data_IF_028221928063
#
_entry.id   IF_028221928063
#
_cell.length_a   1.000
_cell.length_b   1.000
_cell.length_c   1.000
_cell.angle_alpha   90.00
_cell.angle_beta   90.00
_cell.angle_gamma   90.00
#
_symmetry.space_group_name_H-M   'P 1'
#
loop_
_entity.id
_entity.type
_entity.pdbx_description
1 polymer ?
#
# COMPACT_ATOMS: atom_id res chain seq x y z
N UNK A 1 8.16 -13.66 12.51
CA UNK A 1 6.91 -12.65 13.25
C UNK A 1 7.14 -11.16 11.47
N UNK A 2 6.08 -11.47 10.72
CA UNK A 2 6.63 -10.55 9.63
C UNK A 2 6.75 -8.98 9.78
N UNK A 3 7.18 -8.62 8.96
CA UNK A 3 6.89 -7.21 9.24
C UNK A 3 6.33 -6.63 8.01
N UNK A 4 5.49 -5.56 8.01
CA UNK A 4 4.82 -4.66 7.18
C UNK A 4 4.77 -3.54 7.39
N UNK A 5 5.26 -2.96 6.00
CA UNK A 5 4.93 -1.91 5.68
C UNK A 5 3.52 -1.23 5.47
N UNK A 6 2.79 -0.08 6.42
CA UNK A 6 1.27 0.53 6.05
C UNK A 6 1.20 1.41 5.80
N UNK A 7 0.99 2.15 4.75
CA UNK A 7 0.98 3.13 3.64
C UNK A 7 -0.77 3.71 3.84
N UNK A 8 -0.29 5.06 4.00
CA UNK A 8 -1.20 5.60 4.41
C UNK A 8 -1.59 6.79 3.52
N UNK A 9 -2.70 6.25 2.72
CA UNK A 9 -2.89 6.38 1.00
C UNK A 9 -3.46 8.59 1.23
N UNK A 10 -3.34 9.08 1.94
CA UNK A 10 -4.09 10.49 1.90
C UNK A 10 -2.70 11.25 2.77
N UNK A 11 -3.06 12.74 2.30
CA UNK A 11 -2.50 13.60 3.19
C UNK A 11 -3.48 14.52 4.53
N UNK A 12 -4.81 13.78 4.58
CA UNK A 12 -5.64 14.21 5.48
C UNK A 12 -4.96 13.77 6.62
N UNK A 13 -5.34 15.16 7.45
CA UNK A 13 -4.63 14.63 8.99
C UNK A 13 -6.33 14.11 9.87
N UNK A 14 -7.41 14.00 10.01
CA UNK A 14 -8.40 13.23 9.56
C UNK A 14 -8.77 12.61 8.75
N UNK A 15 -8.36 11.22 9.00
CA UNK A 15 -8.46 10.02 7.86
C UNK A 15 -9.11 9.15 8.53
N UNK A 16 -10.01 8.24 8.30
CA UNK A 16 -10.71 7.00 8.58
C UNK A 16 -9.39 5.60 7.91
N UNK A 17 -9.07 6.08 6.58
CA UNK A 17 -7.93 5.60 6.43
C UNK A 17 -6.73 5.07 7.18
N UNK A 18 -6.33 5.91 8.08
CA UNK A 18 -5.10 6.27 8.96
C UNK A 18 -5.51 5.37 10.20
N UNK A 19 -6.84 5.72 10.26
CA UNK A 19 -7.29 4.97 11.66
C UNK A 19 -7.18 3.45 11.57
N UNK A 20 -7.56 2.89 10.39
CA UNK A 20 -8.10 1.71 9.52
C UNK A 20 -6.61 0.82 9.74
N UNK A 21 -5.09 1.73 9.57
CA UNK A 21 -3.85 1.30 9.65
C UNK A 21 -3.55 1.42 11.33
N UNK A 22 -4.26 2.21 11.97
CA UNK A 22 -3.65 2.23 13.36
C UNK A 22 -4.54 1.22 13.78
N UNK A 23 -5.68 0.50 13.86
CA UNK A 23 -6.55 -0.55 14.08
C UNK A 23 -5.91 -1.55 13.80
N UNK A 24 -5.01 -1.68 12.34
CA UNK A 24 -4.13 -3.35 12.06
C UNK A 24 -3.12 -3.25 13.04
N UNK A 25 -2.55 -1.77 13.52
CA UNK A 25 -1.62 -2.09 13.67
C UNK A 25 -1.66 -2.75 14.98
N UNK A 26 -2.83 -1.63 16.22
CA UNK A 26 -3.15 -2.91 17.30
C UNK A 26 -3.40 -3.80 17.24
N UNK A 27 -4.45 -4.29 16.37
CA UNK A 27 -5.11 -5.51 16.55
C UNK A 27 -4.22 -6.96 16.33
N UNK A 28 -3.43 -6.76 15.19
CA UNK A 28 -2.26 -7.78 14.74
C UNK A 28 -1.14 -7.66 15.57
N UNK A 29 -0.88 -6.90 16.49
CA UNK A 29 0.53 -6.88 17.26
C UNK A 29 0.95 -8.40 17.70
N UNK A 30 0.91 -9.10 17.72
CA UNK A 30 1.00 -10.42 18.56
C UNK A 30 0.84 -11.64 17.02
N UNK A 31 0.90 -11.26 16.03
CA UNK A 31 1.09 -11.74 14.85
C UNK A 31 2.16 -11.18 14.03
N UNK A 32 2.05 -9.53 13.43
CA UNK A 32 3.21 -8.93 12.89
C UNK A 32 3.29 -7.28 13.36
N UNK A 33 5.00 -7.15 13.17
CA UNK A 33 4.87 -6.12 12.92
C UNK A 33 4.67 -4.96 12.13
N UNK A 34 3.59 -4.24 12.34
CA UNK A 34 3.20 -3.48 10.82
C UNK A 34 4.16 -1.84 11.66
N UNK A 35 4.15 -0.95 10.60
CA UNK A 35 5.02 0.00 10.43
C UNK A 35 3.89 1.11 9.79
N UNK A 36 3.35 1.97 10.08
CA UNK A 36 2.84 3.27 9.50
C UNK A 36 3.99 4.43 8.96
N UNK A 37 3.30 4.41 7.43
CA UNK A 37 4.39 4.76 6.62
C UNK A 37 3.42 5.81 5.87
N UNK A 38 3.66 7.54 6.37
CA UNK A 38 2.99 8.56 6.16
C UNK A 38 3.78 9.28 4.21
N UNK A 39 2.93 9.52 3.69
CA UNK A 39 3.41 9.96 1.83
C UNK A 39 3.22 11.70 2.68
N UNK A 40 3.12 12.16 3.12
CA UNK A 40 2.58 13.63 3.42
C UNK A 40 4.18 14.15 3.83
N UNK A 41 4.19 15.05 2.28
CA UNK A 41 5.82 16.30 2.63
C UNK A 41 6.57 15.73 1.14
N UNK A 42 6.18 14.84 0.28
CA UNK A 42 6.74 14.32 -1.05
C UNK A 42 6.78 15.72 -1.56
N UNK A 43 7.48 15.99 -2.44
CA UNK A 43 7.25 17.31 -3.57
C UNK A 43 6.40 16.94 -4.85
N UNK A 44 5.55 17.28 -5.64
CA UNK A 44 4.81 17.20 -6.44
C UNK A 44 6.05 16.83 -7.54
N UNK A 45 5.69 15.10 -8.22
CA UNK A 45 6.57 14.60 -8.71
C UNK A 45 6.86 15.34 -10.29
N UNK A 46 7.88 15.13 -10.69
CA UNK A 46 7.82 16.66 -12.38
C UNK A 46 9.21 15.38 -13.12
N UNK A 47 9.71 14.51 -12.58
CA UNK A 47 10.22 13.80 -13.33
C UNK A 47 11.82 14.62 -13.42
N UNK A 48 12.76 15.15 -12.71
CA UNK A 48 13.28 15.76 -12.19
C UNK A 48 14.76 15.18 -13.62
N UNK A 49 15.25 15.95 -14.14
CA UNK A 49 16.53 15.87 -15.38
C UNK A 49 17.98 15.33 -14.42
N UNK A 50 17.96 15.59 -13.57
CA UNK A 50 19.36 15.23 -12.83
C UNK A 50 18.99 13.97 -11.79
N UNK A 51 17.84 13.43 -11.77
CA UNK A 51 17.67 12.19 -11.32
C UNK A 51 17.86 11.86 -9.99
N UNK A 52 17.67 13.17 -9.28
CA UNK A 52 17.37 13.34 -7.75
C UNK A 52 15.94 12.92 -6.91
N UNK A 53 16.42 11.92 -6.34
CA UNK A 53 15.18 11.40 -5.30
C UNK A 53 15.35 12.28 -3.96
N UNK A 54 13.87 12.52 -3.67
CA UNK A 54 14.07 13.14 -2.23
C UNK A 54 14.18 12.22 -1.29
N UNK A 55 15.04 12.39 -0.15
CA UNK A 55 15.59 11.74 0.70
C UNK A 55 14.38 11.40 1.61
N UNK A 56 13.23 11.84 1.73
CA UNK A 56 11.66 10.99 2.53
C UNK A 56 11.39 9.78 1.32
N UNK A 57 11.72 9.65 0.17
CA UNK A 57 11.62 9.49 -0.69
C UNK A 57 12.46 7.95 -0.76
N UNK A 58 13.71 8.12 -0.57
CA UNK A 58 14.62 6.81 -0.49
C UNK A 58 14.45 6.36 0.55
N UNK A 59 14.04 7.12 1.96
CA UNK A 59 13.71 6.89 2.80
C UNK A 59 12.79 5.59 3.58
N UNK A 60 11.52 6.14 2.56
CA UNK A 60 10.43 5.34 2.01
C UNK A 60 10.60 3.78 1.32
N UNK A 61 11.46 4.45 0.38
CA UNK A 61 11.61 2.70 -0.29
C UNK A 61 12.60 1.45 0.52
N UNK A 62 13.88 2.93 0.93
CA UNK A 62 14.31 1.46 1.90
C UNK A 62 13.72 0.99 2.87
N UNK A 63 12.36 0.95 3.89
CA UNK A 63 11.67 0.61 4.91
C UNK A 63 10.76 -0.31 3.75
N UNK A 64 10.51 0.19 2.78
CA UNK A 64 9.51 -0.97 2.08
C UNK A 64 10.19 -1.87 1.47
N UNK A 65 11.43 -2.07 1.08
CA UNK A 65 12.42 -3.18 0.99
C UNK A 65 12.91 -3.71 1.77
N UNK A 66 13.30 -3.27 2.68
CA UNK A 66 13.09 -4.40 4.20
C UNK A 66 12.41 -5.05 4.54
N UNK A 67 10.97 -4.77 4.62
CA UNK A 67 10.00 -4.99 4.71
C UNK A 67 9.16 -6.67 4.06
N UNK A 68 8.70 -7.57 4.11
CA UNK A 68 8.19 -8.73 3.75
C UNK A 68 6.82 -8.44 3.00
N UNK A 69 6.31 -7.25 3.30
CA UNK A 69 4.64 -6.84 2.01
C UNK A 69 4.80 -5.45 2.92
N UNK A 70 3.55 -4.76 2.22
CA UNK A 70 3.09 -3.63 2.11
C UNK A 70 1.51 -3.79 2.14
N UNK A 71 1.00 -2.65 3.07
CA UNK A 71 -0.42 -2.60 3.25
C UNK A 71 -0.90 -1.47 2.81
N UNK A 72 -1.87 -0.68 1.79
CA UNK A 72 -2.44 0.20 1.37
C UNK A 72 -3.69 1.17 1.95
N UNK A 73 -3.56 1.71 2.48
CA UNK A 73 -5.47 1.50 2.99
C UNK A 73 -5.23 3.44 2.30
N UNK A 74 -6.40 3.24 1.17
CA UNK A 74 -6.35 4.52 0.23
C UNK A 74 -7.94 5.24 0.41
N UNK A 75 -8.13 6.50 0.75
CA UNK A 75 -9.73 6.86 0.35
C UNK A 75 -9.91 6.60 -1.24
N UNK A 76 -10.94 7.06 -1.01
CA UNK A 76 -11.41 7.44 -2.92
C UNK A 76 -11.87 8.54 -2.94
N UNK A 77 -11.50 9.47 -4.05
CA UNK A 77 -11.61 11.14 -4.02
C UNK A 77 -11.85 11.22 -5.83
N UNK A 78 -12.57 11.89 -5.76
CA UNK A 78 -13.52 12.12 -7.27
C UNK A 78 -13.14 10.30 -8.01
N UNK A 79 -13.61 9.31 -7.36
CA UNK A 79 -13.75 7.94 -8.10
C UNK A 79 -12.39 7.59 -8.62
N UNK A 80 -11.87 7.94 -7.89
CA UNK A 80 -10.17 7.46 -7.89
C UNK A 80 -9.37 7.53 -6.86
N UNK A 81 -8.46 6.33 -7.23
CA UNK A 81 -7.03 7.01 -5.62
C UNK A 81 -6.45 8.50 -5.78
N UNK A 82 -6.18 8.80 -4.79
CA UNK A 82 -6.19 10.31 -4.50
C UNK A 82 -4.35 10.66 -5.34
N UNK A 83 -4.72 11.59 -5.76
CA UNK A 83 -3.41 12.18 -6.12
C UNK A 83 -2.06 12.71 -5.84
N UNK A 84 -2.25 12.77 -4.06
CA UNK A 84 -1.29 12.21 -3.29
C UNK A 84 -0.54 10.79 -3.37
N UNK A 85 -1.46 9.96 -3.58
CA UNK A 85 -0.83 8.52 -3.51
C UNK A 85 -0.41 7.90 -4.76
N UNK A 86 -0.66 8.46 -5.68
CA UNK A 86 -0.37 8.40 -7.23
C UNK A 86 1.02 9.08 -6.95
N UNK A 87 1.03 10.83 -7.15
CA UNK A 87 2.47 11.33 -6.45
C UNK A 87 3.53 10.45 -5.64
N UNK A 88 3.17 9.88 -4.26
CA UNK A 88 4.12 8.88 -3.88
C UNK A 88 5.09 7.72 -4.64
N UNK A 89 3.76 7.37 -5.68
CA UNK A 89 3.90 5.79 -6.04
C UNK A 89 4.93 6.04 -7.63
N UNK A 90 4.70 7.46 -7.99
CA UNK A 90 5.71 7.75 -8.88
C UNK A 90 6.95 8.12 -8.37
N UNK A 91 7.03 8.65 -7.10
CA UNK A 91 8.61 8.95 -6.78
C UNK A 91 8.98 7.43 -6.75
N UNK A 92 8.25 6.08 -6.13
CA UNK A 92 9.11 5.51 -5.65
C UNK A 92 8.97 4.20 -7.01
N UNK A 93 8.97 4.44 -8.19
CA UNK A 93 8.81 4.05 -9.09
C UNK A 93 10.27 4.82 -10.28
N UNK A 94 10.36 6.25 -9.53
CA UNK A 94 11.42 6.83 -10.29
C UNK A 94 12.98 6.49 -10.05
N UNK A 95 13.78 5.65 -10.99
CA UNK A 95 14.94 5.10 -11.08
C UNK A 95 15.11 4.80 -9.06
N UNK A 96 14.03 4.40 -8.27
CA UNK A 96 14.03 3.20 -7.23
C UNK A 96 12.75 2.68 -7.52
N UNK A 97 12.69 0.83 -7.10
CA UNK A 97 12.10 0.04 -7.16
C UNK A 97 11.55 -1.45 -6.37
N UNK A 98 11.67 0.03 -5.15
CA UNK A 98 11.12 -0.89 -3.82
C UNK A 98 9.97 -1.57 -3.71
N UNK A 99 8.80 -1.65 -5.10
CA UNK A 99 7.78 -2.37 -5.12
C UNK A 99 7.89 -3.60 -5.75
N UNK A 100 8.64 -3.74 -6.54
CA UNK A 100 8.75 -4.61 -7.69
C UNK A 100 9.26 -6.01 -6.97
N UNK A 101 7.96 -7.27 -7.15
CA UNK A 101 7.80 -8.54 -6.64
C UNK A 101 7.49 -8.27 -5.22
N UNK A 102 7.16 -6.88 -4.35
CA UNK A 102 6.21 -7.01 -3.11
C UNK A 102 5.03 -7.65 -3.10
N UNK A 103 4.57 -8.11 -2.29
CA UNK A 103 3.29 -8.38 -1.94
C UNK A 103 3.05 -7.17 -1.26
N UNK A 104 1.83 -7.13 -1.75
CA UNK A 104 0.58 -5.63 -1.50
C UNK A 104 -0.67 -6.48 -1.29
N UNK A 105 -1.16 -5.78 -0.44
CA UNK A 105 -2.36 -5.72 0.34
C UNK A 105 -3.27 -4.38 0.27
N UNK A 106 -4.45 -4.59 -0.07
CA UNK A 106 -4.92 -2.86 -0.64
C UNK A 106 -6.53 -3.01 -0.14
N UNK A 107 -6.79 -1.92 0.64
CA UNK A 107 -7.86 -1.91 1.55
C UNK A 107 -8.30 -0.07 1.79
N UNK A 108 -8.98 0.07 1.94
CA UNK A 108 -9.63 1.40 2.04
C UNK A 108 -10.96 1.56 2.74
N UNK A 109 -11.05 3.25 3.48
CA UNK A 109 -12.31 2.98 4.17
C UNK A 109 -13.19 4.52 3.40
N UNK A 110 -14.22 4.43 3.63
CA UNK A 110 -14.97 5.66 2.94
C UNK A 110 -16.21 6.27 3.70
N UNK A 111 -16.56 7.74 3.76
CA UNK A 111 -17.67 7.93 4.52
C UNK A 111 -19.11 7.93 3.62
N UNK A 112 -18.92 7.16 2.65
CA UNK A 112 -20.09 6.69 1.66
C UNK A 112 -19.83 5.17 1.72
N UNK A 113 -20.92 4.41 0.81
CA UNK A 113 -21.22 3.08 0.84
C UNK A 113 -20.10 2.44 0.58
N UNK A 114 -19.77 2.82 -0.67
CA UNK A 114 -18.76 1.72 -1.54
C UNK A 114 -17.83 1.55 -1.05
N UNK A 115 -16.97 2.19 0.33
CA UNK A 115 -15.70 1.64 0.50
C UNK A 115 -14.62 1.56 0.10
N UNK A 116 -14.57 2.37 -0.98
CA UNK A 116 -13.47 2.95 -2.13
C UNK A 116 -13.18 2.05 -3.03
N UNK A 117 -14.26 1.61 -3.59
CA UNK A 117 -13.93 0.33 -4.60
C UNK A 117 -13.24 0.74 -5.97
N UNK A 118 -13.66 1.82 -6.51
CA UNK A 118 -13.30 2.39 -7.51
C UNK A 118 -11.94 2.78 -7.56
N UNK A 119 -11.39 3.32 -6.27
CA UNK A 119 -9.97 4.00 -6.43
C UNK A 119 -9.20 2.43 -5.72
N UNK A 120 -9.57 1.58 -5.01
CA UNK A 120 -8.91 0.28 -5.27
C UNK A 120 -8.48 -0.31 -6.77
N UNK A 121 -9.52 -0.28 -7.11
CA UNK A 121 -9.80 -1.01 -8.89
C UNK A 121 -8.49 -0.22 -10.07
N UNK A 122 -8.48 1.06 -9.51
CA UNK A 122 -7.61 2.12 -9.71
C UNK A 122 -5.99 1.76 -9.86
N UNK A 123 -6.15 1.83 -8.25
CA UNK A 123 -4.73 1.34 -7.71
C UNK A 123 -4.04 0.31 -7.66
N UNK A 124 -4.93 -0.97 -8.40
CA UNK A 124 -3.99 -2.03 -8.66
C UNK A 124 -3.50 -2.08 -10.00
N UNK A 125 -4.50 -1.34 -11.13
CA UNK A 125 -3.94 -1.08 -12.57
C UNK A 125 -2.86 -0.38 -12.05
N UNK A 126 -2.61 0.50 -10.98
CA UNK A 126 -1.24 1.39 -11.19
C UNK A 126 -0.08 0.56 -10.57
N UNK A 127 -0.39 -0.41 -9.40
CA UNK A 127 0.66 -1.30 -9.06
C UNK A 127 1.42 -2.35 -9.98
N UNK A 128 0.26 -2.62 -10.75
CA UNK A 128 1.04 -3.59 -12.18
C UNK A 128 1.05 -3.00 -12.95
N UNK A 129 1.63 -1.97 -13.29
CA UNK A 129 2.63 -1.28 -13.98
C UNK A 129 3.98 -1.57 -14.02
N UNK A 130 4.75 -1.43 -15.37
CA UNK A 130 6.10 -2.48 -15.80
C UNK A 130 7.07 -1.52 -14.13
N UNK A 131 6.82 -0.51 -14.27
CA UNK A 131 7.94 0.35 -12.82
C UNK A 131 7.73 0.02 -11.85
N UNK A 132 6.05 -0.35 -11.23
CA UNK A 132 6.13 -0.61 -9.80
C UNK A 132 5.71 -2.46 -9.81
N UNK A 133 5.45 -3.23 -10.86
CA UNK A 133 5.27 -4.13 -11.13
C UNK A 133 4.93 -5.06 -9.39
N UNK A 134 4.35 -4.63 -8.71
CA UNK A 134 3.62 -5.10 -7.09
C UNK A 134 3.30 -6.66 -7.51
N UNK A 135 2.98 -7.46 -6.51
CA UNK A 135 2.51 -8.40 -6.38
C UNK A 135 1.10 -8.14 -5.37
N UNK A 136 0.41 -8.17 -6.41
CA UNK A 136 -1.12 -7.74 -5.42
C UNK A 136 -1.97 -8.91 -5.05
N UNK A 137 -2.05 -8.89 -3.97
CA UNK A 137 -3.04 -10.17 -3.42
C UNK A 137 -4.54 -10.01 -4.18
N UNK A 138 -4.78 -11.42 -4.26
CA UNK A 138 -5.87 -11.30 -5.53
C UNK A 138 -6.85 -11.37 -5.09
N UNK A 139 -8.24 -10.58 -5.26
CA UNK A 139 -9.84 -11.02 -4.90
C UNK A 139 -9.61 -10.00 -3.08
N UNK A 140 -8.64 -9.33 -3.02
CA UNK A 140 -8.65 -8.92 -1.71
C UNK A 140 -9.37 -7.73 -1.41
N UNK A 141 -11.02 -7.33 -1.30
CA UNK A 141 -11.39 -6.21 -0.99
C UNK A 141 -11.90 -5.94 0.09
N UNK A 142 -11.02 -5.52 0.84
CA UNK A 142 -11.66 -4.98 2.27
C UNK A 142 -12.14 -3.07 1.83
N UNK A 143 -13.50 -3.12 1.67
CA UNK A 143 -13.91 -1.83 1.84
C UNK A 143 -14.72 -1.31 2.78
N UNK A 144 -14.68 -0.66 3.49
CA UNK A 144 -15.08 -0.02 4.63
C UNK A 144 -16.22 1.12 3.99
N UNK A 145 -16.90 1.08 4.07
CA UNK A 145 -18.55 1.94 3.96
C UNK A 145 -18.53 2.65 5.34
N UNK A 146 -18.98 3.72 5.44
CA UNK A 146 -19.45 4.58 6.54
C UNK A 146 -18.56 4.88 7.60
N UNK A 147 -17.85 5.04 7.32
CA UNK A 147 -16.10 4.45 7.98
C UNK A 147 -16.35 6.21 9.16
N UNK A 148 -17.08 6.94 9.34
CA UNK A 148 -17.15 7.99 10.12
C UNK A 148 -17.58 7.11 11.61
N UNK A 149 -18.77 5.97 11.39
CA UNK A 149 -19.31 5.72 12.50
C UNK A 149 -18.75 4.08 12.44
N UNK A 150 -17.65 3.74 11.78
CA UNK A 150 -16.47 2.53 11.93
C UNK A 150 -16.32 2.53 13.21
N UNK A 151 -15.35 3.35 13.77
CA UNK A 151 -14.51 3.12 14.84
C UNK A 151 -15.35 3.68 16.19
N UNK A 152 -14.70 3.17 17.36
CA UNK A 152 -15.28 3.53 18.63
C UNK A 152 -14.19 4.98 19.06
N UNK A 153 -14.43 5.33 20.42
CA UNK A 153 -13.44 6.07 21.08
C UNK A 153 -12.21 5.77 20.98
N UNK A 154 -12.06 4.57 21.08
CA UNK A 154 -10.75 3.78 21.17
C UNK A 154 -10.02 3.08 19.87
N UNK A 155 -10.67 3.42 18.76
CA UNK A 155 -10.24 3.27 17.56
C UNK A 155 -10.49 1.78 17.33
N UNK A 156 -11.24 1.25 17.88
CA UNK A 156 -11.22 -0.09 17.27
C UNK A 156 -12.77 0.05 16.44
N UNK A 157 -13.03 -1.36 15.63
CA UNK A 157 -13.39 -1.69 14.48
C UNK A 157 -14.93 -1.95 15.44
N UNK A 158 -16.47 -1.23 15.47
CA UNK A 158 -17.35 -1.61 16.04
C UNK A 158 -18.31 -2.87 15.60
N UNK A 159 -18.26 -3.26 14.18
CA UNK A 159 -18.60 -4.06 13.73
C UNK A 159 -18.32 -5.80 13.67
N UNK A 160 -18.30 -6.43 14.33
CA UNK A 160 -17.70 -8.17 14.34
C UNK A 160 -17.44 -8.60 13.02
N UNK A 161 -18.96 -8.73 11.50
CA UNK A 161 -18.37 -8.84 10.74
C UNK A 161 -17.65 -8.20 10.45
N UNK A 162 -17.27 -6.91 9.90
CA UNK A 162 -15.91 -6.36 9.20
C UNK A 162 -14.68 -6.72 9.94
N UNK A 163 -14.63 -7.05 11.50
CA UNK A 163 -13.29 -7.37 12.33
C UNK A 163 -13.26 -8.62 11.90
N UNK A 164 -14.19 -9.56 11.57
CA UNK A 164 -14.40 -11.11 11.18
C UNK A 164 -13.02 -11.04 9.55
N UNK A 165 -13.83 -10.16 8.67
CA UNK A 165 -13.60 -10.23 7.18
C UNK A 165 -12.42 -9.83 7.60
N UNK A 166 -11.91 -8.30 8.21
CA UNK A 166 -10.52 -7.89 8.12
C UNK A 166 -9.46 -9.44 8.58
N UNK A 167 -9.92 -10.17 9.33
CA UNK A 167 -9.19 -11.21 10.00
C UNK A 167 -8.80 -12.02 9.20
N UNK A 168 -9.79 -12.35 8.34
CA UNK A 168 -9.34 -13.81 7.50
C UNK A 168 -8.59 -13.04 5.94
N UNK A 169 -8.70 -11.59 5.87
CA UNK A 169 -8.23 -11.29 4.46
C UNK A 169 -6.77 -11.20 5.59
N UNK A 170 -6.58 -10.85 6.58
CA UNK A 170 -5.01 -10.29 7.07
C UNK A 170 -4.28 -12.04 7.24
N UNK A 171 -4.64 -13.23 7.31
CA UNK A 171 -4.47 -14.46 7.19
C UNK A 171 -4.21 -14.81 6.19
N UNK A 172 -5.12 -14.25 5.10
CA UNK A 172 -4.33 -15.03 3.39
C UNK A 172 -3.25 -13.83 3.12
N UNK A 173 -3.48 -12.94 3.64
CA UNK A 173 -2.15 -12.07 3.18
C UNK A 173 -0.53 -12.78 3.54
N UNK A 174 -0.73 -12.86 4.93
CA UNK A 174 0.68 -13.43 5.66
C UNK A 174 0.76 -14.83 4.64
N UNK A 175 -0.20 -15.64 4.53
CA UNK A 175 0.05 -17.02 3.60
C UNK A 175 0.62 -16.44 2.08
N UNK A 176 -0.04 -15.24 1.75
CA UNK A 176 0.33 -14.95 -0.11
C UNK A 176 1.53 -14.04 0.16
N UNK A 177 2.48 -13.51 1.51
CA UNK A 177 3.75 -13.46 1.36
C UNK A 177 4.41 -14.41 1.45
N UNK A 178 3.73 -15.50 2.25
CA UNK A 178 4.81 -16.86 2.10
C UNK A 178 5.03 -17.84 0.91
N UNK A 179 3.87 -17.60 -0.23
CA UNK A 179 3.92 -17.78 -1.35
C UNK A 179 4.94 -16.97 -2.17
N UNK A 180 4.57 -15.54 -2.63
CA UNK A 180 5.27 -14.55 -3.19
C UNK A 180 6.87 -14.58 -2.95
N UNK A 181 7.59 -15.14 -1.86
CA UNK A 181 8.75 -15.33 -1.38
C UNK A 181 9.44 -16.66 -1.96
N UNK A 182 8.44 -17.58 -2.15
CA UNK A 182 9.22 -18.29 -3.49
C UNK A 182 8.87 -18.08 -4.64
N UNK A 183 8.27 -17.49 -5.20
CA UNK A 183 8.21 -17.08 -6.57
C UNK A 183 9.58 -16.12 -7.05
N UNK A 184 9.57 -14.92 -5.98
CA UNK A 184 11.06 -14.15 -5.68
C UNK A 184 12.11 -14.93 -6.50
N UNK A 185 12.35 -16.05 -5.55
CA UNK A 185 13.56 -16.67 -5.99
C UNK A 185 13.74 -17.17 -7.39
N UNK A 186 12.21 -17.52 -7.69
CA UNK A 186 12.44 -18.63 -9.46
C UNK A 186 12.36 -17.18 -10.48
N UNK A 187 12.27 -16.04 -10.45
CA UNK A 187 12.15 -14.73 -10.79
C UNK A 187 13.57 -13.49 -10.76
N UNK A 188 14.50 -14.19 -9.61
CA UNK A 188 15.50 -13.40 -9.35
C UNK A 188 15.96 -12.22 -10.52
N UNK A 189 16.09 -12.88 -11.54
CA UNK A 189 16.28 -11.57 -12.95
C UNK A 189 15.80 -10.89 -13.19
N UNK A 190 13.85 -10.90 -12.88
CA UNK A 190 12.86 -9.82 -13.46
C UNK A 190 13.40 -8.55 -12.23
N UNK A 191 13.99 -8.32 -10.75
CA UNK A 191 14.40 -7.32 -10.08
C UNK A 191 15.23 -6.56 -10.99
N UNK A 192 16.61 -7.09 -11.46
CA UNK A 192 17.47 -6.57 -11.84
C UNK A 192 17.33 -5.85 -13.25
N UNK A 193 16.59 -7.02 -14.32
CA UNK A 193 16.28 -6.41 -15.90
C UNK A 193 15.50 -4.35 -15.50
N UNK A 194 14.51 -4.93 -14.83
CA UNK A 194 13.52 -3.68 -14.06
C UNK A 194 14.36 -2.18 -13.38
N UNK A 195 15.54 -2.70 -12.80
CA UNK A 195 16.37 -1.82 -12.35
C UNK A 195 17.22 -1.19 -13.32
N UNK A 196 17.45 -2.33 -14.37
CA UNK A 196 18.54 -1.92 -15.25
C UNK A 196 18.05 -1.46 -16.74
N UNK A 197 16.55 -1.18 -16.48
CA UNK A 197 15.68 -0.88 -18.06
C UNK A 197 16.05 0.74 -18.26
N UNK A 198 16.80 1.02 -19.25
CA UNK A 198 16.81 2.60 -19.39
C UNK A 198 15.46 2.82 -20.34
N UNK A 199 14.59 3.53 -19.29
CA UNK A 199 12.84 3.70 -20.27
C UNK A 199 13.32 4.70 -21.07
N UNK A 200 14.14 5.88 -21.13
CA UNK A 200 14.57 6.62 -22.00
C UNK A 200 14.91 6.15 -23.37
N UNK A 201 15.43 5.07 -23.45
CA UNK A 201 15.85 4.19 -24.38
C UNK A 201 14.42 3.59 -25.35
N UNK A 202 13.38 3.44 -25.01
CA UNK A 202 12.33 2.88 -25.03
C UNK A 202 11.75 3.78 -25.62
#
# INVERSE_FOLDING_TARGET
MHKFIAMVGTNSDESTNRKLLQYMQAHYADQAEIELMEIKGLPIFNKPENREIPEQAQGMAAKIEAADGVIISTPEYDHSAPAVLLNALEWLSFHIQPFVDKPVMILGASYGALGTSRAQAHLRQVLDSPELRARIMPSSEFMLGHSLQAFDDDGNLVDDQQVAKLDGLFADFQMFVEITKKLKNANATTYQEVRDMDWEKL
#
